data_IF_168179899704
#
_entry.id   IF_168179899704
#
_cell.length_a   1.000
_cell.length_b   1.000
_cell.length_c   1.000
_cell.angle_alpha   90.00
_cell.angle_beta   90.00
_cell.angle_gamma   90.00
#
_symmetry.space_group_name_H-M   'P 1'
#
loop_
_entity.id
_entity.type
_entity.pdbx_description
1 polymer ?
#
# COMPACT_ATOMS: atom_id res chain seq x y z
N UNK A 1 9.26 -12.67 4.30
CA UNK A 1 10.43 -12.76 5.18
C UNK A 1 10.49 -11.21 4.86
N UNK A 2 11.12 -10.51 4.20
CA UNK A 2 11.94 -9.16 4.49
C UNK A 2 11.16 -7.82 5.40
N UNK A 3 9.76 -7.75 5.28
CA UNK A 3 9.24 -7.56 6.60
C UNK A 3 9.71 -7.62 7.46
N UNK A 4 9.46 -9.20 8.12
CA UNK A 4 10.01 -9.66 9.63
C UNK A 4 11.03 -9.27 9.86
N UNK A 5 12.45 -9.49 8.96
CA UNK A 5 13.66 -9.36 9.24
C UNK A 5 13.87 -7.25 9.34
N UNK A 6 12.52 -6.99 8.88
CA UNK A 6 13.19 -5.41 9.55
C UNK A 6 13.73 -5.13 8.40
N UNK A 7 13.69 -5.65 6.92
CA UNK A 7 15.27 -5.38 5.90
C UNK A 7 14.10 -4.35 4.94
N UNK A 8 14.14 -3.02 5.02
CA UNK A 8 13.79 -1.33 4.21
C UNK A 8 13.78 -1.49 2.79
N UNK A 9 15.29 -2.07 2.38
CA UNK A 9 15.83 -2.30 1.23
C UNK A 9 15.11 -2.93 0.38
N UNK A 10 15.22 -4.79 0.89
CA UNK A 10 14.47 -5.63 0.30
C UNK A 10 12.82 -5.74 0.18
N UNK A 11 12.29 -5.03 1.48
CA UNK A 11 10.76 -5.15 1.25
C UNK A 11 10.52 -3.65 0.64
N UNK A 12 11.01 -2.62 -0.04
CA UNK A 12 10.66 -2.03 -0.62
C UNK A 12 10.77 -2.39 -2.06
N UNK A 13 11.66 -3.48 -2.83
CA UNK A 13 12.05 -3.57 -4.07
C UNK A 13 11.12 -5.16 -3.79
N UNK A 14 10.40 -5.70 -2.81
CA UNK A 14 9.58 -6.40 -3.34
C UNK A 14 8.10 -6.05 -3.44
N UNK A 15 7.98 -5.17 -2.80
CA UNK A 15 7.11 -4.15 -3.30
C UNK A 15 6.94 -3.62 -4.46
N UNK A 16 8.13 -3.15 -5.09
CA UNK A 16 8.39 -2.75 -6.58
C UNK A 16 7.51 -4.27 -7.87
N UNK A 17 8.89 -5.13 -7.37
CA UNK A 17 8.52 -6.14 -8.17
C UNK A 17 6.94 -6.86 -8.45
N UNK A 18 6.70 -7.16 -7.11
CA UNK A 18 5.37 -7.58 -6.79
C UNK A 18 4.19 -6.53 -8.06
N UNK A 19 4.75 -4.94 -7.54
CA UNK A 19 3.67 -3.99 -8.64
C UNK A 19 3.91 -4.36 -10.30
N UNK A 20 5.06 -4.39 -10.77
CA UNK A 20 5.22 -4.66 -11.99
C UNK A 20 4.85 -6.04 -12.56
N UNK A 21 5.09 -6.97 -12.02
CA UNK A 21 4.43 -8.28 -12.21
C UNK A 21 2.33 -7.98 -11.57
N UNK A 22 1.87 -7.40 -11.61
CA UNK A 22 0.46 -7.26 -11.18
C UNK A 22 0.03 -8.39 -10.01
N UNK A 23 1.11 -8.72 -9.21
CA UNK A 23 0.45 -9.28 -7.72
C UNK A 23 0.56 -8.38 -6.75
N UNK A 24 0.57 -7.18 -6.30
CA UNK A 24 -0.05 -6.81 -5.40
C UNK A 24 -0.51 -5.85 -5.64
N UNK A 25 -1.47 -5.87 -6.52
CA UNK A 25 -3.35 -5.31 -6.36
C UNK A 25 -3.92 -6.57 -6.16
N UNK A 26 -2.99 -8.11 -6.64
CA UNK A 26 -4.32 -9.29 -6.33
C UNK A 26 -4.05 -10.03 -4.82
N UNK A 27 -2.70 -9.78 -4.43
CA UNK A 27 -2.68 -10.57 -2.69
C UNK A 27 -3.52 -10.17 -2.17
N UNK A 28 -4.41 -8.41 -2.52
CA UNK A 28 -5.13 -7.93 -1.22
C UNK A 28 -6.37 -8.66 -1.72
N UNK A 29 -7.05 -8.77 -3.04
CA UNK A 29 -7.92 -9.90 -3.25
C UNK A 29 -8.23 -10.86 -2.77
N UNK A 30 -7.01 -12.09 -3.40
CA UNK A 30 -6.88 -13.25 -3.69
C UNK A 30 -6.23 -13.91 -2.38
N UNK A 31 -5.31 -13.40 -1.50
CA UNK A 31 -4.79 -14.21 0.16
C UNK A 31 -5.70 -13.63 1.05
N UNK A 32 -6.73 -14.60 1.23
CA UNK A 32 -7.90 -15.02 2.30
C UNK A 32 -6.73 -14.96 3.49
N UNK A 33 -5.73 -15.12 3.78
CA UNK A 33 -5.36 -15.51 5.14
C UNK A 33 -4.24 -13.62 5.40
N UNK A 34 -4.16 -13.18 4.14
CA UNK A 34 -3.89 -11.67 4.52
C UNK A 34 -5.04 -10.63 4.79
N UNK A 35 -5.85 -11.01 4.13
CA UNK A 35 -7.23 -10.45 4.04
C UNK A 35 -7.36 -10.65 5.83
N UNK A 36 -8.15 -11.25 6.18
CA UNK A 36 -8.41 -11.83 7.50
C UNK A 36 -7.41 -11.19 8.26
N UNK A 37 -6.32 -11.38 8.52
CA UNK A 37 -5.12 -10.75 9.09
C UNK A 37 -5.32 -9.25 9.39
N UNK A 38 -5.30 -8.53 7.88
CA UNK A 38 -5.66 -7.09 7.60
C UNK A 38 -6.99 -6.64 8.46
N UNK A 39 -8.08 -7.20 8.33
CA UNK A 39 -9.15 -7.22 8.99
C UNK A 39 -9.11 -6.94 10.44
N UNK A 40 -8.61 -7.73 10.92
CA UNK A 40 -8.33 -7.70 12.56
C UNK A 40 -7.35 -6.54 13.11
N UNK A 41 -6.48 -6.30 12.18
CA UNK A 41 -5.42 -5.14 12.38
C UNK A 41 -6.60 -3.98 11.78
N UNK A 42 -6.71 -4.05 10.88
CA UNK A 42 -7.67 -2.28 10.22
C UNK A 42 -9.04 -2.56 11.47
N UNK A 43 -9.74 -3.25 12.06
CA UNK A 43 -10.80 -2.91 12.84
C UNK A 43 -10.13 -2.31 13.72
N UNK A 44 -8.98 -2.77 14.64
CA UNK A 44 -9.29 -1.72 16.03
C UNK A 44 -8.37 -0.66 15.60
N UNK A 45 -7.97 -0.22 14.29
CA UNK A 45 -7.05 1.24 13.65
C UNK A 45 -8.35 2.31 13.26
N UNK A 46 -9.16 1.52 12.07
CA UNK A 46 -10.05 2.08 11.63
C UNK A 46 -11.63 1.90 11.76
N UNK A 47 -11.45 0.91 12.51
CA UNK A 47 -13.12 0.80 13.31
C UNK A 47 -13.79 -0.10 12.41
N UNK A 48 -15.31 -0.69 12.45
CA UNK A 48 -15.86 -1.76 11.62
C UNK A 48 -16.43 -1.69 10.80
N UNK A 49 -16.49 -0.01 10.71
CA UNK A 49 -16.93 0.26 8.98
C UNK A 49 -16.23 0.25 7.59
N UNK A 50 -14.44 0.82 8.17
CA UNK A 50 -13.72 0.62 7.10
C UNK A 50 -13.26 -0.71 6.83
N UNK A 51 -13.32 -1.81 8.05
CA UNK A 51 -13.27 -3.47 7.37
C UNK A 51 -14.46 -3.88 6.56
N UNK A 52 -15.51 -3.38 6.94
CA UNK A 52 -16.55 -3.98 5.95
C UNK A 52 -16.38 -3.58 4.78
N UNK A 53 -15.85 -2.54 4.30
CA UNK A 53 -15.38 -2.01 3.03
C UNK A 53 -14.62 -2.62 2.20
N UNK A 54 -13.25 -2.93 3.30
CA UNK A 54 -12.14 -3.73 2.29
C UNK A 54 -12.72 -5.07 2.20
N UNK A 55 -13.67 -5.65 2.78
CA UNK A 55 -14.66 -7.18 2.96
C UNK A 55 -15.08 -6.78 1.29
N UNK A 56 -16.08 -5.90 1.35
CA UNK A 56 -16.94 -5.81 0.01
C UNK A 56 -16.13 -5.69 -1.17
N UNK A 57 -15.18 -4.52 -1.17
CA UNK A 57 -14.57 -4.53 -2.28
C UNK A 57 -12.84 -4.16 -1.94
N UNK A 58 -11.91 -4.87 -1.94
CA UNK A 58 -10.46 -4.73 -1.21
C UNK A 58 -9.68 -4.26 -2.24
N UNK A 59 -9.97 -4.15 -3.59
CA UNK A 59 -9.39 -3.39 -4.54
C UNK A 59 -9.52 -2.09 -4.42
N UNK A 60 -9.95 -1.19 -4.02
CA UNK A 60 -10.19 0.13 -3.51
C UNK A 60 -9.09 0.64 -3.58
N UNK A 61 -8.48 1.54 -4.02
CA UNK A 61 -7.43 2.77 -3.83
C UNK A 61 -6.95 2.88 -2.69
N UNK A 62 -8.04 3.37 -1.35
CA UNK A 62 -8.07 3.44 -0.11
C UNK A 62 -7.34 2.51 0.68
N UNK A 63 -6.92 1.28 0.58
CA UNK A 63 -7.36 0.06 0.95
C UNK A 63 -5.51 -0.48 0.62
N UNK A 64 -5.38 -0.29 -0.68
CA UNK A 64 -3.65 0.04 -1.35
C UNK A 64 -2.75 1.05 -0.65
N UNK A 65 -3.95 2.17 -0.41
CA UNK A 65 -2.60 3.38 0.68
C UNK A 65 -2.28 2.97 1.77
N UNK A 66 -3.42 2.30 2.50
CA UNK A 66 -3.51 1.51 3.78
C UNK A 66 -2.45 0.73 4.20
N UNK A 67 -2.46 -0.76 2.93
CA UNK A 67 -1.49 -1.41 3.14
C UNK A 67 0.05 -0.93 2.72
N UNK A 68 0.14 -0.39 1.91
CA UNK A 68 1.29 0.60 1.69
C UNK A 68 2.16 1.59 2.77
N UNK A 69 0.63 2.03 3.70
CA UNK A 69 1.20 2.27 4.65
C UNK A 69 1.51 1.43 6.24
N UNK A 70 0.49 0.47 6.37
CA UNK A 70 0.93 -0.27 7.07
C UNK A 70 2.33 -1.37 7.12
N UNK A 71 2.66 -1.50 5.89
CA UNK A 71 3.95 -2.23 5.78
C UNK A 71 5.03 -0.96 5.56
N UNK A 72 4.79 -0.13 5.40
CA UNK A 72 6.64 0.73 5.52
C UNK A 72 6.23 1.33 6.86
N UNK A 73 5.60 2.17 7.34
CA UNK A 73 5.38 3.06 8.40
C UNK A 73 5.23 2.08 9.87
N UNK A 74 4.44 1.34 9.94
CA UNK A 74 4.24 0.64 11.20
C UNK A 74 5.26 -0.71 10.84
N UNK A 75 5.16 -1.58 9.86
CA UNK A 75 6.13 -2.74 10.35
C UNK A 75 7.06 -2.23 9.66
N UNK A 76 7.50 -1.23 8.96
CA UNK A 76 9.24 -1.16 8.79
C UNK A 76 9.98 0.25 9.62
N UNK A 77 8.80 0.97 9.89
CA UNK A 77 9.00 2.43 10.94
C UNK A 77 9.55 2.95 10.25
N UNK A 78 9.52 3.36 8.84
CA UNK A 78 9.61 4.28 7.34
C UNK A 78 9.00 5.52 7.72
N UNK A 79 9.09 7.26 7.73
CA UNK A 79 8.57 7.90 7.49
C UNK A 79 7.44 8.02 6.72
N UNK A 80 6.43 8.75 6.32
CA UNK A 80 5.41 9.24 6.07
C UNK A 80 6.06 9.58 4.22
N UNK A 81 6.51 10.58 4.43
CA UNK A 81 7.27 11.04 3.34
C UNK A 81 8.67 9.56 2.24
N UNK A 82 8.82 8.99 2.99
CA UNK A 82 9.63 7.92 2.34
C UNK A 82 8.91 6.79 1.85
N UNK A 83 7.44 6.27 2.69
CA UNK A 83 6.53 5.54 1.96
C UNK A 83 5.68 6.07 0.88
N UNK A 84 5.73 7.32 1.19
CA UNK A 84 4.40 7.99 0.35
C UNK A 84 5.94 8.03 -1.40
N UNK A 85 6.75 8.11 -1.18
CA UNK A 85 7.79 8.26 -2.42
C UNK A 85 7.37 6.83 -2.86
N UNK A 86 7.84 5.60 -2.17
CA UNK A 86 7.05 4.31 -2.79
C UNK A 86 6.23 4.03 -3.52
N UNK A 87 5.14 4.92 -2.93
CA UNK A 87 3.47 4.80 -3.54
C UNK A 87 3.85 5.71 -4.76
N UNK A 88 4.43 6.59 -4.68
CA UNK A 88 4.81 7.03 -6.25
C UNK A 88 5.09 5.88 -7.51
N UNK A 89 5.91 5.59 -7.00
CA UNK A 89 7.03 4.64 -8.06
C UNK A 89 5.83 3.96 -7.87
N UNK A 90 5.17 2.74 -7.31
CA UNK A 90 3.84 1.75 -7.63
C UNK A 90 3.22 2.48 -8.62
N UNK A 91 2.73 3.70 -8.07
CA UNK A 91 1.90 4.69 -9.66
C UNK A 91 2.05 4.98 -10.64
N UNK A 92 3.60 4.95 -11.12
CA UNK A 92 3.84 5.26 -11.93
C UNK A 92 4.20 3.49 -12.71
N UNK A 93 4.42 2.65 -11.74
CA UNK A 93 4.52 1.32 -12.60
C UNK A 93 2.88 0.69 -13.37
N UNK A 94 2.01 1.19 -12.32
CA UNK A 94 0.22 0.98 -12.48
C UNK A 94 -0.08 1.42 -13.74
N UNK A 95 0.05 2.71 -13.91
CA UNK A 95 0.52 3.66 -15.08
C UNK A 95 0.51 3.36 -16.38
N UNK A 96 1.66 2.94 -16.53
CA UNK A 96 3.01 2.52 -17.53
C UNK A 96 1.62 0.53 -18.00
N UNK A 97 0.91 0.25 -16.82
CA UNK A 97 0.87 -0.97 -17.29
C UNK A 97 -1.03 -0.56 -18.01
N UNK A 98 -0.99 0.85 -18.07
CA UNK A 98 -2.98 0.97 -17.72
C UNK A 98 -3.78 0.36 -16.89
N UNK A 99 -3.54 -0.03 -15.79
CA UNK A 99 -4.19 0.28 -14.38
C UNK A 99 -4.56 1.18 -14.02
N UNK A 100 -5.31 1.92 -14.32
CA UNK A 100 -6.03 3.55 -13.88
C UNK A 100 -6.32 3.80 -12.64
N UNK A 101 -6.51 2.54 -11.93
CA UNK A 101 -7.19 2.49 -10.70
C UNK A 101 -6.45 2.97 -9.21
N UNK A 102 -4.38 2.62 -9.69
CA UNK A 102 -3.53 3.23 -8.98
C UNK A 102 -2.86 3.98 -9.54
N UNK A 103 -2.97 5.00 -10.28
CA UNK A 103 -1.79 5.78 -11.03
C UNK A 103 -2.03 6.81 -10.38
N UNK A 104 -2.46 7.33 -9.00
CA UNK A 104 -2.23 8.27 -8.51
C UNK A 104 -2.26 7.99 -7.02
N UNK A 105 -1.61 6.97 -5.83
CA UNK A 105 -1.57 6.87 -4.58
C UNK A 105 -0.69 7.81 -3.60
N UNK A 106 0.36 8.63 -3.80
CA UNK A 106 0.65 9.36 -3.48
C UNK A 106 1.13 10.60 -4.57
N UNK A 107 1.53 11.69 -4.05
CA UNK A 107 1.73 12.76 -4.78
C UNK A 107 3.47 13.17 -4.33
N UNK A 108 3.56 14.56 -4.78
CA UNK A 108 5.17 15.23 -4.45
C UNK A 108 4.55 16.26 -4.03
N UNK A 109 4.05 17.25 -3.09
CA UNK A 109 4.14 18.51 -2.65
C UNK A 109 4.52 19.20 -2.80
N UNK A 110 4.49 20.60 -3.66
CA UNK A 110 5.61 21.45 -4.29
C UNK A 110 6.01 22.28 -2.84
N UNK A 111 4.90 22.25 -2.50
CA UNK A 111 5.03 23.63 -1.19
C UNK A 111 6.24 22.97 -0.07
N UNK A 112 5.83 22.05 0.40
CA UNK A 112 6.80 21.76 1.54
C UNK A 112 7.97 20.71 1.24
N UNK A 113 7.86 20.63 -0.67
CA UNK A 113 9.02 19.29 -1.59
C UNK A 113 8.82 17.83 -0.12
N UNK A 114 7.55 17.29 0.23
CA UNK A 114 7.59 16.14 0.84
C UNK A 114 6.18 15.25 0.02
N UNK A 115 6.44 14.14 -0.44
CA UNK A 115 5.53 13.18 -1.25
C UNK A 115 4.15 13.08 0.19
N UNK A 116 3.39 12.92 -0.16
CA UNK A 116 1.84 12.46 0.59
C UNK A 116 1.06 11.67 -0.21
N UNK A 117 0.77 10.82 0.62
CA UNK A 117 -0.52 9.97 0.07
C UNK A 117 -1.81 10.85 -0.33
N UNK A 118 -2.27 10.42 -1.53
CA UNK A 118 -3.72 10.85 -1.90
C UNK A 118 -4.71 10.54 -0.48
N UNK A 119 -5.59 11.42 0.14
CA UNK A 119 -6.75 11.06 0.68
C UNK A 119 -8.05 10.64 0.45
#
# INVERSE_FOLDING_TARGET
KAVQLKNKIRAQAAMLVLAEQDYLDQILVEDDNLRKFLIVTWRAKYGKTFTDEFEKNPSQKKFMVSFIRYVMEERLEMTENDSARLAVKISNIYKKSGKNKYQQLAYLDLKDKQFKFFQ
#
